data_IF_812645279402
#
_entry.id   IF_812645279402
#
_cell.length_a   1.000
_cell.length_b   1.000
_cell.length_c   1.000
_cell.angle_alpha   90.00
_cell.angle_beta   90.00
_cell.angle_gamma   90.00
#
_symmetry.space_group_name_H-M   'P 1'
#
loop_
_entity.id
_entity.type
_entity.pdbx_description
1 polymer ?
#
# COMPACT_ATOMS: atom_id res chain seq x y z
N UNK A 1 1.91 7.26 24.67
CA UNK A 1 0.89 8.05 24.61
C UNK A 1 0.18 8.02 23.06
N UNK A 2 -1.07 7.87 23.42
CA UNK A 2 -1.95 8.08 22.01
C UNK A 2 -2.73 9.04 21.52
N UNK A 3 -2.31 9.01 20.25
CA UNK A 3 -2.74 10.17 19.36
C UNK A 3 -4.57 9.97 19.16
N UNK A 4 -5.48 11.08 20.02
CA UNK A 4 -6.64 10.69 19.83
C UNK A 4 -7.70 11.53 18.69
N UNK A 5 -6.79 13.19 18.34
CA UNK A 5 -7.10 13.01 17.26
C UNK A 5 -6.93 12.48 15.93
N UNK A 6 -6.00 11.97 15.76
CA UNK A 6 -5.66 10.87 14.65
C UNK A 6 -7.08 10.03 14.49
N UNK A 7 -6.93 9.31 15.77
CA UNK A 7 -7.78 7.76 15.86
C UNK A 7 -9.36 8.38 15.12
N UNK A 8 -9.53 9.74 15.94
CA UNK A 8 -10.86 10.16 15.61
C UNK A 8 -11.00 11.00 14.02
N UNK A 9 -10.27 11.54 13.35
CA UNK A 9 -10.12 11.49 12.02
C UNK A 9 -10.13 10.51 11.13
N UNK A 10 -9.57 9.56 11.71
CA UNK A 10 -9.14 8.14 10.61
C UNK A 10 -10.50 6.99 11.12
N UNK A 11 -10.89 7.10 12.13
CA UNK A 11 -12.92 7.06 12.18
C UNK A 11 -14.06 7.71 11.66
N UNK A 12 -13.72 8.73 11.24
CA UNK A 12 -14.48 9.96 10.41
C UNK A 12 -14.10 9.71 8.66
N UNK A 13 -12.99 8.90 8.38
CA UNK A 13 -12.66 8.01 6.85
C UNK A 13 -11.73 9.11 6.57
N UNK A 14 -10.50 9.66 7.18
CA UNK A 14 -9.43 9.88 7.07
C UNK A 14 -8.97 8.49 6.22
N UNK A 15 -7.92 8.35 5.41
CA UNK A 15 -7.23 7.86 4.53
C UNK A 15 -5.72 8.61 3.98
N UNK A 16 -4.41 7.77 3.98
CA UNK A 16 -3.46 8.14 2.91
C UNK A 16 -3.78 8.26 1.76
N UNK A 17 -2.96 9.74 1.35
CA UNK A 17 -3.38 10.58 0.32
C UNK A 17 -2.66 9.44 -1.10
N UNK A 18 -3.14 9.45 -2.04
CA UNK A 18 -3.23 8.70 -3.19
C UNK A 18 -1.84 9.07 -3.93
N UNK A 19 -0.42 8.32 -4.31
CA UNK A 19 0.21 9.18 -5.01
C UNK A 19 0.47 8.77 -6.37
N UNK A 20 0.92 9.80 -7.27
CA UNK A 20 1.11 9.48 -8.18
C UNK A 20 1.93 8.51 -8.68
N UNK A 21 1.15 7.68 -9.58
CA UNK A 21 2.48 6.38 -10.70
C UNK A 21 1.85 5.62 -9.29
N UNK A 22 1.38 5.18 -8.43
CA UNK A 22 0.76 4.33 -7.50
C UNK A 22 -0.11 3.32 -8.79
N UNK A 23 0.13 1.87 -8.47
CA UNK A 23 0.34 0.67 -9.48
C UNK A 23 -1.34 0.53 -9.27
N UNK A 24 -2.03 0.76 -10.81
CA UNK A 24 -3.81 0.84 -10.35
C UNK A 24 -4.16 -0.61 -9.43
N UNK A 25 -3.68 -1.65 -9.50
CA UNK A 25 -3.99 -3.09 -9.05
C UNK A 25 -3.57 -2.84 -7.39
N UNK A 26 -2.46 -2.14 -6.89
CA UNK A 26 -2.10 -1.70 -5.89
C UNK A 26 -3.00 -0.80 -5.32
N UNK A 27 -3.28 -0.17 -5.69
CA UNK A 27 -4.35 1.05 -5.54
C UNK A 27 -5.66 0.51 -4.93
N UNK A 28 -6.27 -0.53 -6.01
CA UNK A 28 -7.54 -1.14 -5.53
C UNK A 28 -7.29 -2.10 -4.39
N UNK A 29 -6.38 -2.83 -4.32
CA UNK A 29 -6.34 -3.61 -3.09
C UNK A 29 -6.03 -2.82 -1.14
N UNK A 30 -5.13 -1.51 -1.59
CA UNK A 30 -4.99 -0.86 -0.68
C UNK A 30 -6.17 0.05 0.17
N UNK A 31 -7.22 0.04 -1.11
CA UNK A 31 -8.67 0.67 -1.34
C UNK A 31 -9.51 -0.10 -0.47
N UNK A 32 -9.48 -1.33 -0.92
CA UNK A 32 -10.04 -2.67 0.44
C UNK A 32 -9.41 -2.76 1.10
N UNK A 33 -8.54 -2.74 1.48
CA UNK A 33 -7.72 -3.04 2.61
C UNK A 33 -8.57 -1.81 4.20
N UNK A 34 -8.82 -0.80 3.98
CA UNK A 34 -8.99 0.12 5.03
C UNK A 34 -10.33 0.25 4.71
N UNK A 35 -11.22 -0.30 3.95
CA UNK A 35 -12.87 -0.20 3.81
C UNK A 35 -13.41 0.22 4.85
N UNK A 36 -14.43 0.79 4.75
CA UNK A 36 -15.35 0.93 6.57
C UNK A 36 -16.20 -0.14 6.50
N UNK A 37 -16.55 -0.73 5.55
CA UNK A 37 -17.55 -1.99 6.44
C UNK A 37 -16.06 -3.17 6.32
N UNK A 38 -16.34 -3.88 7.71
CA UNK A 38 -14.69 -4.45 7.50
C UNK A 38 -15.10 -5.75 6.90
N UNK A 39 -16.29 -6.25 6.36
CA UNK A 39 -16.64 -7.25 5.83
C UNK A 39 -16.08 -7.26 4.20
N UNK A 40 -15.61 -6.01 4.29
CA UNK A 40 -15.33 -5.77 2.28
C UNK A 40 -13.51 -6.00 2.36
N UNK A 41 -13.07 -6.05 3.86
CA UNK A 41 -11.42 -5.89 3.73
C UNK A 41 -10.74 -7.66 3.41
N UNK A 42 -10.24 -7.57 2.64
CA UNK A 42 -9.30 -8.62 2.38
C UNK A 42 -9.12 -9.27 3.67
N UNK A 43 -9.22 -10.69 3.62
CA UNK A 43 -8.46 -11.85 4.82
C UNK A 43 -6.64 -11.65 4.35
N UNK A 44 -6.44 -12.03 4.91
CA UNK A 44 -5.03 -12.25 5.49
C UNK A 44 -4.32 -13.18 4.31
N UNK A 45 -5.20 -14.15 4.10
CA UNK A 45 -4.93 -15.35 3.10
C UNK A 45 -5.09 -15.11 1.35
N UNK A 46 -6.33 -13.83 1.42
CA UNK A 46 -6.39 -13.51 0.74
C UNK A 46 -5.33 -12.80 -0.33
N UNK A 47 -4.88 -11.89 0.62
CA UNK A 47 -3.76 -10.54 0.74
C UNK A 47 -2.35 -11.41 0.56
N UNK A 48 -2.27 -12.18 1.13
CA UNK A 48 -1.06 -13.12 0.97
C UNK A 48 -1.24 -14.20 -0.62
N UNK A 49 -2.34 -14.63 -0.99
CA UNK A 49 -2.38 -14.76 -2.69
C UNK A 49 -2.37 -14.05 -3.56
N UNK A 50 -2.61 -13.07 -3.49
CA UNK A 50 -2.43 -12.05 -4.40
C UNK A 50 -1.25 -11.26 -4.82
N UNK A 51 -0.52 -10.95 -3.36
CA UNK A 51 0.93 -10.58 -3.11
C UNK A 51 2.03 -11.33 -3.82
N UNK A 52 1.49 -12.89 -3.78
CA UNK A 52 2.01 -13.65 -4.41
C UNK A 52 2.47 -14.06 -5.62
N UNK A 53 1.16 -13.84 -6.24
CA UNK A 53 0.70 -13.78 -7.37
C UNK A 53 1.47 -12.48 -8.22
N UNK A 54 1.55 -11.79 -7.89
CA UNK A 54 2.20 -10.43 -8.19
C UNK A 54 3.48 -10.42 -8.45
N UNK A 55 4.31 -11.01 -6.85
CA UNK A 55 5.57 -11.25 -7.22
C UNK A 55 5.62 -12.17 -8.07
N UNK A 56 5.33 -13.29 -8.45
CA UNK A 56 5.37 -14.67 -9.19
C UNK A 56 5.64 -13.81 -10.85
N UNK A 57 4.60 -12.43 -11.50
CA UNK A 57 4.30 -12.24 -12.40
C UNK A 57 5.81 -11.40 -12.93
N UNK A 58 5.75 -10.49 -12.08
CA UNK A 58 6.77 -9.91 -12.13
C UNK A 58 8.28 -10.47 -11.72
N UNK A 59 8.47 -11.98 -11.34
CA UNK A 59 9.91 -12.53 -11.96
C UNK A 59 9.67 -13.15 -12.97
N UNK A 60 8.33 -13.72 -13.56
CA UNK A 60 8.49 -14.94 -14.69
C UNK A 60 7.97 -14.51 -15.98
N UNK A 61 7.07 -13.42 -15.53
CA UNK A 61 6.08 -12.86 -16.50
C UNK A 61 6.56 -11.63 -17.02
N UNK A 62 7.67 -11.15 -17.53
CA UNK A 62 8.13 -9.42 -17.29
C UNK A 62 6.34 -8.87 -18.12
N UNK A 63 6.30 -9.24 -19.59
CA UNK A 63 4.97 -8.80 -20.01
C UNK A 63 3.46 -8.56 -19.81
N UNK A 64 3.60 -9.45 -18.36
CA UNK A 64 2.31 -9.45 -17.98
C UNK A 64 1.56 -8.14 -17.32
N UNK A 65 0.25 -7.60 -17.63
CA UNK A 65 -0.30 -6.30 -17.04
C UNK A 65 0.12 -6.48 -15.57
N UNK A 66 0.22 -7.16 -14.45
CA UNK A 66 0.64 -6.91 -13.48
C UNK A 66 2.22 -6.04 -13.90
N UNK A 67 2.99 -7.39 -14.07
CA UNK A 67 4.23 -6.79 -14.16
C UNK A 67 4.76 -5.22 -15.11
N UNK A 68 3.82 -4.81 -16.24
CA UNK A 68 3.67 -4.00 -16.75
C UNK A 68 3.38 -2.53 -15.70
N UNK A 69 2.17 -2.42 -14.79
CA UNK A 69 2.03 -1.92 -13.76
C UNK A 69 2.83 -1.20 -12.91
N UNK A 70 4.21 -2.66 -12.45
CA UNK A 70 5.20 -2.05 -11.40
C UNK A 70 6.62 -1.97 -12.09
N UNK A 71 6.21 -1.48 -13.75
CA UNK A 71 7.05 -1.21 -14.27
C UNK A 71 7.39 0.37 -14.43
N UNK A 72 8.72 0.68 -13.44
CA UNK A 72 8.91 2.03 -13.34
C UNK A 72 8.21 2.66 -12.44
N UNK A 73 8.74 1.88 -10.79
CA UNK A 73 7.98 2.56 -9.31
C UNK A 73 9.96 2.92 -8.98
N UNK A 74 10.66 2.31 -9.62
CA UNK A 74 12.24 2.56 -9.27
C UNK A 74 12.79 4.32 -9.02
N UNK A 75 12.54 5.28 -10.19
CA UNK A 75 12.78 6.51 -10.17
C UNK A 75 12.41 7.13 -8.79
N UNK A 76 11.40 6.63 -8.10
CA UNK A 76 10.88 7.37 -7.05
C UNK A 76 11.36 6.39 -5.68
N UNK A 77 12.34 5.49 -5.85
CA UNK A 77 12.52 4.83 -4.48
C UNK A 77 13.28 5.84 -3.78
N UNK A 78 14.19 6.63 -4.49
CA UNK A 78 14.74 7.34 -3.75
C UNK A 78 14.28 8.68 -3.11
N UNK A 79 13.13 8.79 -3.33
CA UNK A 79 12.22 9.81 -2.70
C UNK A 79 11.09 9.45 -1.70
N UNK A 80 11.18 8.17 -1.21
CA UNK A 80 10.56 7.48 -0.05
C UNK A 80 11.12 6.87 0.98
N UNK A 81 12.31 6.53 0.68
CA UNK A 81 13.32 6.41 1.29
C UNK A 81 13.91 7.91 1.99
N UNK A 82 14.03 8.60 1.22
CA UNK A 82 14.12 10.22 1.79
C UNK A 82 12.90 10.89 2.68
N UNK A 83 12.02 10.02 3.09
CA UNK A 83 10.49 10.31 3.46
C UNK A 83 10.15 9.59 4.77
N UNK A 84 10.67 8.61 4.79
CA UNK A 84 10.96 7.26 6.00
C UNK A 84 11.18 8.38 7.17
N UNK A 85 10.28 8.98 7.89
CA UNK A 85 9.97 9.55 9.11
C UNK A 85 11.67 9.00 9.90
N UNK A 86 12.85 9.72 10.15
CA UNK A 86 13.79 9.22 10.94
C UNK A 86 13.03 8.30 12.43
N UNK A 87 13.46 6.94 12.23
CA UNK A 87 13.51 5.94 12.86
C UNK A 87 13.66 6.09 14.40
N UNK A 88 14.00 7.01 14.62
CA UNK A 88 14.76 7.52 16.02
C UNK A 88 13.10 8.32 16.55
N UNK A 89 12.35 8.87 15.72
CA UNK A 89 11.42 9.57 16.59
C UNK A 89 10.01 8.27 16.71
N UNK A 90 9.87 7.23 17.08
CA UNK A 90 9.40 6.03 17.60
C UNK A 90 9.57 5.31 18.62
N UNK A 91 11.39 5.65 18.62
CA UNK A 91 11.60 4.95 20.16
C UNK A 91 12.12 6.52 20.76
N UNK A 92 11.49 7.50 21.08
CA UNK A 92 11.93 7.98 22.68
C UNK A 92 10.42 8.42 22.82
#
# INVERSE_FOLDING_TARGET
>A
PHDLDLATRICNGLRPEIVTNTPEVYLSLMKRCWHQNPEERPNVIELCEKLDSWATAIQHNPTSMISRQFRGVNRERSVFENRTIDSMAIYN
#
